data_IF_008918765850
#
_entry.id   IF_008918765850
#
_cell.length_a   1.000
_cell.length_b   1.000
_cell.length_c   1.000
_cell.angle_alpha   90.00
_cell.angle_beta   90.00
_cell.angle_gamma   90.00
#
_symmetry.space_group_name_H-M   'P 1'
#
loop_
_entity.id
_entity.type
_entity.pdbx_description
1 polymer ?
#
# COMPACT_ATOMS: atom_id res chain seq x y z
N UNK A 1 -20.22 15.69 7.63
CA UNK A 1 -20.14 14.42 6.81
C UNK A 1 -18.41 14.23 7.35
N UNK A 2 -18.32 12.80 6.85
CA UNK A 2 -17.18 12.10 6.73
C UNK A 2 -17.18 12.12 5.41
N UNK A 3 -15.35 12.07 5.24
CA UNK A 3 -14.62 11.98 3.69
C UNK A 3 -13.57 10.99 3.48
N UNK A 4 -13.97 9.75 2.72
CA UNK A 4 -13.35 9.12 2.67
C UNK A 4 -12.60 8.30 3.63
N UNK A 5 -14.12 7.22 4.03
CA UNK A 5 -13.97 7.09 5.25
C UNK A 5 -12.70 5.60 5.31
N UNK A 6 -11.70 4.97 6.12
CA UNK A 6 -10.76 3.87 5.90
C UNK A 6 -11.09 3.09 5.42
N UNK A 7 -12.59 2.63 5.41
CA UNK A 7 -13.56 0.80 5.16
C UNK A 7 -13.90 1.34 3.78
N UNK A 8 -13.04 0.78 2.56
CA UNK A 8 -13.64 1.10 1.36
C UNK A 8 -15.34 -0.06 1.17
N UNK A 9 -15.91 0.61 1.09
CA UNK A 9 -17.06 -0.46 0.45
C UNK A 9 -17.18 -0.34 -1.00
N UNK A 10 -16.85 0.57 -1.92
CA UNK A 10 -16.99 0.28 -3.60
C UNK A 10 -16.50 -0.95 -4.30
N UNK A 11 -16.02 -1.82 -3.38
CA UNK A 11 -15.02 -2.90 -3.55
C UNK A 11 -16.20 -3.90 -4.20
N UNK A 12 -16.09 -4.70 -5.67
CA UNK A 12 -16.88 -5.70 -5.48
C UNK A 12 -17.19 -6.88 -4.60
N UNK A 13 -17.94 -7.73 -4.61
CA UNK A 13 -18.19 -8.78 -3.64
C UNK A 13 -17.06 -9.67 -4.01
N UNK A 14 -16.90 -9.97 -5.60
CA UNK A 14 -15.25 -10.61 -5.71
C UNK A 14 -14.04 -10.72 -4.78
N UNK A 15 -13.74 -9.45 -4.58
CA UNK A 15 -12.68 -8.75 -4.41
C UNK A 15 -12.50 -9.26 -2.26
N UNK A 16 -13.79 -9.74 -1.96
CA UNK A 16 -14.32 -10.02 -0.25
C UNK A 16 -13.91 -11.48 -0.02
N UNK A 17 -14.02 -12.34 -1.56
CA UNK A 17 -14.45 -13.50 -1.60
C UNK A 17 -12.52 -14.49 -1.43
N UNK A 18 -13.03 -15.56 -0.21
CA UNK A 18 -11.67 -16.05 -0.12
C UNK A 18 -11.30 -17.38 0.24
N UNK A 19 -10.96 -18.41 -0.24
CA UNK A 19 -10.44 -20.15 -0.32
C UNK A 19 -11.49 -20.29 1.44
N UNK A 20 -12.00 -19.77 1.85
CA UNK A 20 -11.83 -20.01 3.56
C UNK A 20 -13.62 -19.36 3.97
N UNK A 21 -14.91 -20.51 3.80
CA UNK A 21 -16.08 -19.67 4.00
C UNK A 21 -15.81 -18.69 5.40
N UNK A 22 -15.38 -19.07 6.40
CA UNK A 22 -15.91 -18.09 7.68
C UNK A 22 -14.38 -17.30 7.59
N UNK A 23 -14.17 -16.95 6.22
CA UNK A 23 -12.67 -15.95 6.38
C UNK A 23 -12.92 -14.96 5.16
N UNK A 24 -13.92 -13.75 5.61
CA UNK A 24 -13.98 -12.96 4.52
C UNK A 24 -12.96 -11.18 4.22
N UNK A 25 -12.51 -11.20 3.19
CA UNK A 25 -11.95 -10.21 3.32
C UNK A 25 -12.31 -9.03 3.79
N UNK A 26 -11.51 -7.87 4.56
CA UNK A 26 -11.94 -6.66 5.02
C UNK A 26 -11.29 -5.93 3.98
N UNK A 27 -11.64 -4.63 3.19
CA UNK A 27 -10.90 -3.61 2.83
C UNK A 27 -11.08 -2.77 3.85
N UNK A 28 -9.56 -2.50 4.00
CA UNK A 28 -9.39 -1.09 4.78
C UNK A 28 -7.83 0.01 4.24
N UNK A 29 -8.21 0.66 3.84
CA UNK A 29 -6.89 0.96 3.53
C UNK A 29 -6.62 2.95 3.92
N UNK A 30 -5.77 3.19 3.54
CA UNK A 30 -5.44 4.93 3.40
C UNK A 30 -5.90 6.10 2.51
N UNK A 31 -7.46 5.66 2.78
CA UNK A 31 -8.50 5.77 1.52
C UNK A 31 -8.60 7.25 0.94
N UNK A 32 -8.77 8.46 2.37
CA UNK A 32 -8.66 9.62 1.95
C UNK A 32 -7.22 10.05 0.82
N UNK A 33 -6.22 9.72 1.32
CA UNK A 33 -5.00 9.96 0.98
C UNK A 33 -4.92 9.70 -0.79
N UNK A 34 -5.20 8.10 -0.47
CA UNK A 34 -5.23 7.36 -2.02
C UNK A 34 -6.23 8.38 -2.91
N UNK A 35 -7.64 8.03 -2.76
CA UNK A 35 -8.24 9.26 -3.82
C UNK A 35 -7.56 10.88 -3.91
N UNK A 36 -7.49 11.24 -2.67
CA UNK A 36 -7.05 12.73 -3.16
C UNK A 36 -5.61 12.74 -4.11
N UNK A 37 -4.82 11.81 -3.67
CA UNK A 37 -3.77 11.55 -4.77
C UNK A 37 -4.33 11.19 -6.17
N UNK A 38 -4.62 10.44 -6.34
CA UNK A 38 -5.43 10.10 -7.69
C UNK A 38 -6.56 11.55 -8.58
N UNK A 39 -7.49 11.81 -7.62
CA UNK A 39 -7.78 13.22 -7.98
C UNK A 39 -6.85 14.45 -8.51
N UNK A 40 -5.48 14.74 -7.61
CA UNK A 40 -4.18 15.56 -7.74
C UNK A 40 -3.89 15.24 -9.48
N UNK A 41 -3.69 14.26 -9.33
CA UNK A 41 -3.18 13.37 -10.85
C UNK A 41 -3.66 13.78 -11.97
N UNK A 42 -4.96 13.60 -11.85
CA UNK A 42 -5.92 13.84 -12.49
C UNK A 42 -6.39 15.50 -12.64
N UNK A 43 -6.19 16.54 -11.81
CA UNK A 43 -6.23 17.97 -12.38
C UNK A 43 -4.74 18.21 -12.65
N UNK A 44 -3.44 17.44 -12.55
CA UNK A 44 -2.28 17.42 -13.18
C UNK A 44 -2.36 17.93 -14.84
N UNK A 45 -2.90 16.59 -14.77
CA UNK A 45 -3.08 16.44 -16.42
C UNK A 45 -4.73 16.72 -17.04
N UNK A 46 -4.70 17.69 -16.51
CA UNK A 46 -6.05 18.26 -17.23
C UNK A 46 -7.19 17.29 -17.62
N UNK A 47 -7.87 16.15 -16.61
CA UNK A 47 -8.63 15.15 -16.86
C UNK A 47 -9.50 15.12 -15.28
N UNK A 48 -10.11 14.53 -15.57
CA UNK A 48 -11.31 14.10 -14.17
C UNK A 48 -10.72 12.64 -13.54
N UNK A 49 -10.94 12.39 -12.22
CA UNK A 49 -10.51 11.43 -11.53
C UNK A 49 -11.19 10.20 -12.37
N UNK A 50 -12.84 10.11 -12.56
CA UNK A 50 -13.56 9.62 -13.17
C UNK A 50 -13.37 9.00 -14.60
N UNK A 51 -12.13 9.34 -15.39
CA UNK A 51 -11.66 8.95 -16.97
C UNK A 51 -10.74 8.19 -16.70
N UNK A 52 -9.63 8.27 -15.46
CA UNK A 52 -8.37 7.25 -15.67
C UNK A 52 -8.56 6.22 -14.78
N UNK A 53 -7.10 5.38 -14.91
CA UNK A 53 -7.19 4.13 -14.24
C UNK A 53 -5.76 4.41 -14.08
N UNK A 54 -5.58 4.31 -12.86
CA UNK A 54 -4.46 4.01 -11.92
C UNK A 54 -4.31 3.48 -10.24
N UNK A 55 -2.96 3.27 -10.23
CA UNK A 55 -2.62 2.45 -9.18
C UNK A 55 -1.98 3.18 -8.12
N UNK A 56 -2.91 3.19 -6.95
CA UNK A 56 -2.16 4.43 -6.03
C UNK A 56 -1.50 3.52 -4.88
N UNK A 57 -0.15 3.66 -4.51
CA UNK A 57 1.00 3.30 -3.37
C UNK A 57 0.92 4.14 -2.27
N UNK A 58 0.19 3.84 -0.94
CA UNK A 58 0.62 4.75 -0.20
C UNK A 58 1.78 4.48 0.94
N UNK A 59 3.08 4.67 0.55
CA UNK A 59 3.80 4.51 1.13
C UNK A 59 3.95 4.91 3.16
N UNK A 60 3.27 4.39 4.43
CA UNK A 60 4.18 4.82 5.73
C UNK A 60 4.69 3.76 6.40
N UNK A 61 4.08 3.92 7.55
CA UNK A 61 4.52 2.65 8.39
C UNK A 61 3.69 1.90 8.34
N UNK A 62 2.36 1.93 7.57
CA UNK A 62 1.78 0.89 6.90
C UNK A 62 2.08 1.62 5.01
N UNK A 63 1.78 0.19 4.65
CA UNK A 63 1.83 0.59 3.10
C UNK A 63 -0.15 -0.02 2.70
N UNK A 64 -1.03 0.74 2.21
CA UNK A 64 -1.81 0.61 0.93
C UNK A 64 -1.35 1.12 -0.43
N UNK A 65 -1.87 -0.97 -1.24
CA UNK A 65 -1.68 -0.40 -2.83
C UNK A 65 -3.67 -0.31 -3.35
N UNK A 66 -4.00 0.51 -4.11
CA UNK A 66 -5.33 0.49 -4.38
C UNK A 66 -5.06 0.37 -5.57
N UNK A 67 -6.44 0.15 -6.52
CA UNK A 67 -6.74 -0.02 -7.67
C UNK A 67 -7.85 1.08 -7.98
N UNK A 68 -7.53 2.30 -8.88
CA UNK A 68 -8.79 3.08 -8.83
C UNK A 68 -8.98 3.04 -10.49
N UNK A 69 -10.17 2.57 -10.78
CA UNK A 69 -10.65 2.80 -12.20
C UNK A 69 -11.86 3.66 -12.23
N UNK A 70 -11.80 4.63 -13.41
CA UNK A 70 -12.79 5.18 -13.86
C UNK A 70 -13.87 6.06 -12.18
N UNK A 71 -13.11 6.75 -11.42
CA UNK A 71 -13.80 7.81 -9.90
C UNK A 71 -13.94 6.84 -9.10
N UNK A 72 -13.74 5.18 -9.55
CA UNK A 72 -14.29 4.13 -8.75
C UNK A 72 -13.14 3.42 -7.61
N UNK A 73 -13.13 3.11 -6.81
CA UNK A 73 -12.11 2.60 -5.69
C UNK A 73 -12.14 0.77 -5.61
N UNK A 74 -11.60 0.21 -6.62
CA UNK A 74 -12.51 -0.81 -6.69
C UNK A 74 -11.77 -2.02 -6.35
N UNK A 75 -10.64 -1.73 -5.62
CA UNK A 75 -9.40 -2.76 -4.95
C UNK A 75 -8.52 -2.09 -4.30
N UNK A 76 -8.21 -2.92 -2.49
CA UNK A 76 -6.79 -2.28 -2.12
C UNK A 76 -6.51 -3.75 -1.10
N UNK A 77 -4.88 -3.59 -0.90
CA UNK A 77 -4.87 -4.51 0.39
C UNK A 77 -5.01 -4.12 1.55
N UNK A 78 -6.26 -4.82 2.69
CA UNK A 78 -5.72 -4.68 3.88
C UNK A 78 -4.69 -4.36 4.99
N UNK A 79 -4.53 -3.21 5.16
CA UNK A 79 -2.99 -3.01 5.35
C UNK A 79 -2.69 -3.26 6.95
N UNK A 80 -4.35 -3.53 7.55
CA UNK A 80 -4.07 -3.52 8.86
C UNK A 80 -3.86 -5.08 9.40
N UNK A 81 -4.25 -6.14 8.71
CA UNK A 81 -4.14 -7.52 9.23
C UNK A 81 -3.29 -8.25 8.10
N UNK A 82 -2.16 -8.06 8.06
CA UNK A 82 -1.56 -8.85 7.66
C UNK A 82 -1.84 -9.10 5.61
N UNK A 83 -2.12 -8.05 5.19
CA UNK A 83 -2.31 -8.38 3.77
C UNK A 83 -1.35 -6.92 3.12
N UNK A 84 -0.54 -7.40 2.07
CA UNK A 84 0.02 -6.92 0.72
C UNK A 84 1.42 -7.09 1.31
N UNK A 85 2.26 -6.12 0.78
CA UNK A 85 3.56 -6.25 1.34
C UNK A 85 4.05 -6.40 2.55
N UNK A 86 4.94 -6.76 3.40
CA UNK A 86 5.70 -6.20 4.44
C UNK A 86 5.96 -4.69 4.91
N UNK A 87 5.83 -4.01 5.68
CA UNK A 87 6.06 -2.11 5.67
C UNK A 87 7.37 -2.42 7.10
N UNK A 88 7.66 -0.67 7.44
CA UNK A 88 8.45 -0.47 8.34
C UNK A 88 8.04 -1.27 9.79
N UNK A 89 6.85 -1.26 9.50
CA UNK A 89 6.44 -2.17 11.46
C UNK A 89 5.06 -2.98 11.00
N UNK A 90 4.79 -4.00 9.98
CA UNK A 90 3.89 -4.72 9.48
C UNK A 90 4.85 -6.25 8.66
N UNK A 91 3.99 -6.96 9.49
CA UNK A 91 4.60 -8.20 8.47
C UNK A 91 4.40 -8.51 6.88
N UNK A 92 3.25 -7.79 6.79
CA UNK A 92 2.71 -8.22 5.34
C UNK A 92 2.16 -9.90 5.37
N UNK A 93 1.74 -10.06 4.32
CA UNK A 93 1.21 -11.35 3.98
C UNK A 93 2.45 -12.63 4.20
N UNK A 94 1.97 -13.38 5.02
CA UNK A 94 2.86 -14.34 5.30
C UNK A 94 2.50 -15.69 4.84
N UNK A 95 3.34 -16.76 4.38
CA UNK A 95 2.95 -17.82 4.12
C UNK A 95 1.96 -19.01 5.43
N UNK A 96 1.28 -19.22 4.52
CA UNK A 96 -0.32 -19.50 5.75
C UNK A 96 -0.23 -20.58 6.69
N UNK A 97 0.76 -22.10 6.30
CA UNK A 97 1.23 -22.70 6.42
C UNK A 97 2.05 -22.71 7.88
N UNK A 98 3.36 -22.02 7.36
CA UNK A 98 4.50 -21.80 8.42
C UNK A 98 3.58 -20.26 9.62
N UNK A 99 2.87 -20.10 9.51
CA UNK A 99 1.99 -19.10 10.02
C UNK A 99 0.91 -19.81 11.02
N UNK A 100 0.30 -20.74 10.87
CA UNK A 100 -0.31 -21.84 11.53
C UNK A 100 0.98 -22.57 12.98
N UNK A 101 1.87 -22.81 12.07
CA UNK A 101 3.12 -23.93 12.66
C UNK A 101 3.33 -22.82 13.67
N UNK A 102 3.35 -21.27 13.09
CA UNK A 102 4.24 -20.29 14.33
C UNK A 102 3.00 -20.11 15.60
N UNK A 103 1.70 -20.04 15.06
CA UNK A 103 0.60 -20.03 15.89
C UNK A 103 0.61 -20.81 17.48
N UNK A 104 0.57 -22.23 16.90
CA UNK A 104 1.00 -23.64 17.76
C UNK A 104 1.84 -24.65 18.44
N UNK A 105 3.05 -23.32 17.73
CA UNK A 105 4.49 -23.81 18.38
C UNK A 105 4.53 -23.26 19.84
N UNK A 106 3.42 -22.72 20.68
CA UNK A 106 3.73 -22.38 22.22
C UNK A 106 5.22 -21.18 22.42
N UNK A 107 5.94 -20.64 21.30
CA UNK A 107 6.69 -19.58 21.22
C UNK A 107 5.97 -18.42 21.60
N UNK A 108 4.74 -18.26 20.88
CA UNK A 108 4.05 -16.88 21.19
C UNK A 108 3.02 -16.76 21.80
N UNK A 109 2.22 -16.42 22.56
CA UNK A 109 1.14 -15.76 22.95
C UNK A 109 -0.15 -14.89 21.52
N UNK A 110 -0.86 -15.46 21.37
CA UNK A 110 -2.15 -14.36 20.67
C UNK A 110 -1.46 -12.88 20.57
N UNK A 111 -1.26 -12.15 21.45
CA UNK A 111 -1.03 -10.74 21.94
C UNK A 111 0.06 -10.28 20.41
N UNK A 112 0.93 -11.39 21.32
CA UNK A 112 2.58 -11.00 20.90
C UNK A 112 1.92 -11.30 19.09
N UNK A 113 1.87 -12.34 18.87
CA UNK A 113 1.54 -12.86 17.86
C UNK A 113 0.88 -11.57 16.44
N UNK A 114 -0.30 -10.84 17.93
CA UNK A 114 -0.48 -9.35 16.93
C UNK A 114 0.17 -8.50 16.59
N UNK A 115 1.16 -8.88 17.52
CA UNK A 115 1.92 -7.30 17.81
C UNK A 115 2.90 -7.65 16.37
N UNK A 116 3.56 -8.88 16.24
CA UNK A 116 4.50 -9.13 15.05
C UNK A 116 3.48 -9.05 13.86
N UNK A 117 2.19 -8.88 13.58
CA UNK A 117 1.35 -8.48 12.46
C UNK A 117 1.25 -7.06 12.82
N UNK A 118 0.94 -6.18 13.49
CA UNK A 118 0.87 -4.97 13.88
C UNK A 118 1.82 -3.99 14.50
N UNK A 119 2.88 -3.63 14.21
CA UNK A 119 3.38 -2.61 15.25
C UNK A 119 4.69 -3.43 15.37
N UNK A 120 5.33 -4.48 15.74
CA UNK A 120 6.55 -4.96 15.62
C UNK A 120 7.14 -6.11 14.44
N UNK A 121 6.24 -6.02 13.11
CA UNK A 121 6.99 -7.29 12.70
C UNK A 121 7.23 -5.96 11.39
N UNK A 122 7.79 -6.22 9.85
CA UNK A 122 8.46 -5.44 8.81
C UNK A 122 10.14 -5.55 9.70
N UNK A 123 10.55 -4.10 8.88
CA UNK A 123 11.76 -3.50 8.93
C UNK A 123 12.06 -3.26 11.02
N UNK A 124 11.15 -3.06 11.91
CA UNK A 124 11.55 -3.50 13.34
C UNK A 124 11.88 -4.63 13.75
N UNK A 125 11.12 -5.83 13.25
CA UNK A 125 11.67 -7.43 13.35
C UNK A 125 12.95 -7.40 12.82
N UNK A 126 12.66 -7.09 11.27
CA UNK A 126 14.06 -8.08 10.42
C UNK A 126 15.67 -7.16 11.01
N UNK A 127 15.35 -5.46 11.01
CA UNK A 127 16.58 -4.73 11.05
C UNK A 127 16.63 -3.72 12.21
N UNK A 128 15.13 -3.91 13.36
CA UNK A 128 15.53 -3.36 14.46
C UNK A 128 15.08 -2.22 14.80
N UNK A 129 15.14 -1.30 13.58
CA UNK A 129 14.38 0.01 12.93
C UNK A 129 13.45 -0.10 11.99
N UNK A 130 12.28 1.10 12.08
CA UNK A 130 11.52 1.27 11.12
C UNK A 130 11.49 2.81 10.61
N UNK A 131 12.72 3.54 10.80
CA UNK A 131 12.91 4.82 9.79
C UNK A 131 13.88 4.03 8.28
N UNK A 132 13.15 4.34 7.09
CA UNK A 132 13.79 3.71 6.22
C UNK A 132 15.38 4.67 6.10
N UNK A 133 15.41 5.76 6.12
CA UNK A 133 17.02 6.73 6.22
C UNK A 133 17.61 6.08 6.64
N UNK A 134 17.17 5.29 7.93
CA UNK A 134 18.45 4.43 8.95
C UNK A 134 18.78 3.38 7.95
N UNK A 135 18.28 2.41 7.71
CA UNK A 135 18.23 1.58 6.47
C UNK A 135 18.91 1.89 5.31
N UNK A 136 19.00 2.79 4.64
CA UNK A 136 19.48 3.65 3.70
C UNK A 136 20.87 3.83 4.03
N UNK A 137 21.48 4.38 5.19
CA UNK A 137 22.13 4.83 5.75
C UNK A 137 23.21 4.12 5.52
N UNK A 138 22.64 2.33 6.63
CA UNK A 138 23.48 1.44 6.71
C UNK A 138 24.11 0.64 5.17
N UNK A 139 23.01 0.67 4.29
CA UNK A 139 23.45 0.22 2.71
C UNK A 139 24.52 1.01 2.43
N UNK A 140 24.41 2.29 2.55
CA UNK A 140 25.90 3.04 2.22
C UNK A 140 27.35 2.85 3.11
N UNK A 141 26.81 2.06 4.50
CA UNK A 141 27.92 2.12 5.28
C UNK A 141 28.59 0.31 4.87
N UNK A 142 27.52 -0.30 4.03
CA UNK A 142 27.87 -1.77 3.19
C UNK A 142 26.97 -2.73 4.24
N UNK A 143 26.12 -2.26 4.69
CA UNK A 143 25.43 -3.42 5.70
C UNK A 143 24.59 -4.22 4.62
N UNK A 144 24.99 -5.65 4.61
CA UNK A 144 24.28 -6.65 3.42
C UNK A 144 23.17 -7.03 3.55
N UNK A 145 22.73 -6.95 4.98
CA UNK A 145 21.21 -7.58 5.37
C UNK A 145 20.68 -6.40 5.64
N UNK A 146 20.77 -5.40 5.63
CA UNK A 146 19.61 -4.14 5.50
C UNK A 146 19.87 -4.00 4.18
N UNK A 147 20.61 -4.22 3.36
CA UNK A 147 20.64 -4.15 1.64
C UNK A 147 19.52 -5.15 1.30
N UNK A 148 19.46 -6.46 1.31
CA UNK A 148 18.95 -7.60 1.12
C UNK A 148 17.19 -6.97 1.79
N UNK A 149 16.93 -6.71 2.98
CA UNK A 149 15.63 -6.92 3.35
C UNK A 149 15.77 -5.00 2.67
N UNK A 150 15.90 -4.08 2.47
CA UNK A 150 15.48 -3.20 1.67
C UNK A 150 15.06 -3.72 0.32
N UNK A 151 15.71 -4.36 -0.77
CA UNK A 151 15.58 -5.04 -1.59
C UNK A 151 14.13 -6.29 -1.37
N UNK A 152 14.01 -6.91 -0.56
CA UNK A 152 13.08 -7.48 -0.66
C UNK A 152 11.56 -6.45 -0.03
N UNK A 153 12.05 -5.14 0.98
CA UNK A 153 10.52 -4.95 0.87
C UNK A 153 10.09 -4.06 -1.34
N UNK A 154 11.20 -3.46 -1.40
CA UNK A 154 10.94 -2.97 -2.87
C UNK A 154 10.46 -3.60 -3.66
N UNK A 155 10.67 -5.22 -3.70
CA UNK A 155 10.30 -6.34 -4.32
C UNK A 155 8.82 -6.97 -4.16
N UNK A 156 7.93 -6.65 -2.63
CA UNK A 156 6.68 -7.05 -2.32
C UNK A 156 5.98 -5.99 -2.54
N UNK A 157 6.54 -4.40 -2.55
CA UNK A 157 5.55 -3.46 -3.03
C UNK A 157 5.35 -3.63 -4.28
N UNK A 158 6.34 -3.38 -5.29
CA UNK A 158 6.03 -3.92 -6.56
C UNK A 158 4.95 -4.78 -7.24
N UNK A 159 5.41 -6.21 -6.49
CA UNK A 159 4.76 -7.78 -6.23
C UNK A 159 2.92 -7.00 -5.85
N UNK A 160 3.19 -6.15 -5.22
CA UNK A 160 1.47 -6.13 -5.01
C UNK A 160 0.84 -5.03 -6.03
N UNK A 161 1.60 -4.06 -6.39
CA UNK A 161 1.41 -3.04 -7.72
C UNK A 161 0.86 -4.08 -8.70
N UNK A 162 1.72 -4.79 -9.13
CA UNK A 162 1.49 -5.88 -10.17
C UNK A 162 0.14 -6.70 -10.25
N UNK A 163 0.01 -6.92 -8.65
CA UNK A 163 -1.09 -7.88 -8.30
C UNK A 163 -2.88 -7.24 -8.87
N UNK A 164 -2.97 -6.31 -8.59
CA UNK A 164 -4.12 -5.51 -8.85
C UNK A 164 -4.31 -4.88 -10.34
N UNK A 165 -3.34 -5.54 -11.56
CA UNK A 165 -3.84 -5.37 -12.66
C UNK A 165 -5.32 -6.60 -12.96
N UNK A 166 -5.35 -7.19 -12.86
CA UNK A 166 -6.60 -8.06 -13.08
C UNK A 166 -8.12 -7.65 -12.14
N UNK A 167 -8.03 -5.90 -11.70
CA UNK A 167 -8.95 -5.35 -11.19
C UNK A 167 -9.46 -4.37 -12.24
N UNK A 168 -8.79 -4.46 -13.11
CA UNK A 168 -9.05 -3.37 -14.35
C UNK A 168 -9.88 -4.21 -15.33
N UNK A 169 -9.84 -5.50 -15.18
CA UNK A 169 -10.51 -6.32 -16.17
C UNK A 169 -9.86 -6.23 -17.46
N UNK A 170 -8.60 -6.05 -17.96
CA UNK A 170 -8.38 -6.18 -19.45
C UNK A 170 -7.71 -4.58 -19.53
N UNK A 171 -8.24 -3.91 -19.08
CA UNK A 171 -7.72 -2.02 -19.68
C UNK A 171 -6.17 -1.65 -19.06
N UNK A 172 -5.76 -1.20 -19.90
CA UNK A 172 -4.51 -0.30 -19.63
C UNK A 172 -4.89 0.42 -18.11
N UNK A 173 -3.85 0.58 -17.74
CA UNK A 173 -3.25 1.48 -16.00
C UNK A 173 -2.89 2.54 -16.98
N UNK A 174 -3.16 4.04 -16.58
CA UNK A 174 -2.67 5.42 -16.85
C UNK A 174 -1.32 5.65 -16.39
N UNK A 175 -1.74 5.44 -14.79
CA UNK A 175 -0.03 5.59 -14.24
C UNK A 175 -0.26 4.77 -12.79
N UNK A 176 1.06 4.53 -12.36
CA UNK A 176 1.36 4.03 -10.69
C UNK A 176 1.90 5.31 -10.20
N UNK A 177 0.71 5.80 -9.29
CA UNK A 177 1.49 7.13 -7.98
C UNK A 177 1.72 6.54 -6.63
N UNK A 178 3.25 6.78 -6.61
CA UNK A 178 3.55 6.68 -4.99
C UNK A 178 3.52 7.63 -4.43
N UNK A 179 2.96 7.65 -3.14
CA UNK A 179 2.75 8.25 -1.92
C UNK A 179 3.09 8.36 -0.50
N UNK A 180 2.58 9.13 0.65
CA UNK A 180 3.32 8.68 1.84
C UNK A 180 4.73 9.18 1.97
N UNK A 181 5.25 9.46 3.69
CA UNK A 181 6.37 9.42 3.49
C UNK A 181 7.79 8.88 2.67
N UNK A 182 7.55 7.77 3.02
CA UNK A 182 8.47 7.06 1.93
C UNK A 182 8.67 7.15 0.87
N UNK A 183 7.83 7.42 -0.27
CA UNK A 183 7.93 7.92 -1.17
C UNK A 183 8.90 9.34 -1.62
N UNK A 184 9.37 9.85 -0.22
CA UNK A 184 10.34 10.85 -0.47
C UNK A 184 11.96 10.21 -0.45
N UNK A 185 12.14 8.82 -0.74
CA UNK A 185 13.12 8.34 -0.80
C UNK A 185 13.33 7.23 -2.13
N UNK A 186 14.15 8.14 -2.70
CA UNK A 186 14.94 8.17 -4.40
C UNK A 186 15.44 6.70 -4.84
N UNK A 187 15.89 6.00 -3.92
CA UNK A 187 16.40 4.64 -3.54
C UNK A 187 15.27 3.85 -4.00
N UNK A 188 13.97 4.05 -3.01
CA UNK A 188 12.69 2.96 -2.82
C UNK A 188 11.81 3.62 -3.81
N UNK A 189 12.02 4.79 -4.61
CA UNK A 189 11.36 4.91 -5.90
C UNK A 189 11.75 4.46 -6.75
N UNK A 190 13.51 4.66 -7.36
CA UNK A 190 13.91 3.86 -8.24
C UNK A 190 14.07 2.39 -8.62
N UNK A 191 13.88 1.47 -7.22
CA UNK A 191 13.96 0.35 -7.04
C UNK A 191 12.06 -0.64 -7.37
N UNK A 192 11.30 0.53 -7.05
CA UNK A 192 9.74 -0.12 -7.14
C UNK A 192 9.54 0.35 -8.97
N UNK A 193 10.18 1.53 -9.05
CA UNK A 193 10.02 1.92 -10.78
C UNK A 193 10.83 0.85 -11.55
N UNK A 194 11.47 0.50 -11.64
CA UNK A 194 12.56 -0.83 -12.09
C UNK A 194 11.50 -2.17 -12.19
N UNK A 195 11.34 -2.59 -11.22
CA UNK A 195 10.41 -3.63 -11.03
C UNK A 195 9.29 -3.75 -11.83
N UNK A 196 8.42 -2.18 -11.83
CA UNK A 196 7.15 -2.51 -12.15
C UNK A 196 7.23 -1.32 -13.61
N UNK A 197 8.16 -1.93 -14.31
CA UNK A 197 8.46 -1.22 -15.45
C UNK A 197 7.77 -2.01 -16.69
N UNK A 198 7.49 -3.58 -16.37
CA UNK A 198 7.13 -4.31 -17.48
C UNK A 198 5.00 -3.99 -17.54
N UNK A 199 4.85 -3.20 -16.46
CA UNK A 199 3.47 -2.69 -16.61
C UNK A 199 3.32 -1.89 -17.42
N UNK A 200 4.06 -1.04 -18.40
CA UNK A 200 3.97 -0.34 -19.87
C UNK A 200 3.49 1.15 -19.13
N UNK A 201 3.03 1.20 -17.73
CA UNK A 201 2.73 2.71 -17.51
C UNK A 201 3.76 3.66 -16.70
N UNK A 202 3.87 4.74 -16.75
CA UNK A 202 4.94 5.42 -15.58
C UNK A 202 4.62 5.70 -14.34
N UNK A 203 5.06 6.01 -13.67
CA UNK A 203 5.59 6.18 -12.15
C UNK A 203 5.39 7.53 -11.90
N UNK A 204 4.31 7.98 -11.18
CA UNK A 204 4.41 9.64 -10.78
C UNK A 204 4.55 9.55 -8.80
N UNK A 205 5.55 10.34 -8.56
CA UNK A 205 5.49 10.60 -7.22
C UNK A 205 4.92 11.79 -6.41
N UNK A 206 4.28 11.35 -5.03
CA UNK A 206 3.51 12.39 -4.41
C UNK A 206 4.17 12.15 -3.02
N UNK A 207 4.78 12.79 -2.35
CA UNK A 207 5.41 12.54 -1.67
C UNK A 207 4.85 13.19 -0.23
N UNK A 208 4.48 12.38 0.91
CA UNK A 208 3.64 12.93 1.72
C UNK A 208 2.15 13.25 2.36
N UNK A 209 1.52 13.06 2.82
CA UNK A 209 0.22 12.74 3.58
C UNK A 209 -0.92 13.69 2.64
N UNK A 210 -0.65 14.83 3.12
CA UNK A 210 -1.51 16.15 2.51
C UNK A 210 -2.81 16.17 3.12
N UNK A 211 -3.71 15.57 4.37
CA UNK A 211 -4.93 15.19 4.64
C UNK A 211 -5.42 16.05 5.32
N UNK A 212 -4.92 17.47 5.46
CA UNK A 212 -5.65 18.57 5.93
C UNK A 212 -5.87 18.82 4.82
N UNK A 213 -5.19 19.24 3.72
CA UNK A 213 -5.88 19.36 2.54
C UNK A 213 -6.87 18.62 1.18
N UNK A 214 -6.71 17.12 1.67
CA UNK A 214 -7.85 16.29 1.22
C UNK A 214 -9.17 16.83 1.87
N UNK A 215 -8.99 16.42 3.19
CA UNK A 215 -9.93 17.40 4.02
C UNK A 215 -10.70 18.35 3.99
N UNK A 216 -10.03 19.37 3.86
CA UNK A 216 -10.51 20.48 3.18
C UNK A 216 -11.34 20.58 1.83
N UNK A 217 -10.63 19.90 0.59
CA UNK A 217 -11.02 19.82 -0.45
C UNK A 217 -12.34 18.70 -0.75
N UNK A 218 -12.41 18.07 0.34
CA UNK A 218 -13.37 16.65 0.04
C UNK A 218 -14.31 17.43 0.59
N UNK A 219 -14.39 18.69 1.72
CA UNK A 219 -15.61 19.13 2.46
C UNK A 219 -15.90 19.93 1.22
N UNK A 220 -15.14 21.11 0.41
CA UNK A 220 -15.74 22.08 -0.42
C UNK A 220 -16.39 21.29 -1.59
N UNK A 221 -16.34 19.96 -2.29
CA UNK A 221 -16.94 19.03 -2.99
C UNK A 221 -18.25 19.35 -2.91
N UNK A 222 -18.55 18.37 -1.27
CA UNK A 222 -19.74 18.44 -0.77
C UNK A 222 -20.63 19.40 -0.93
N UNK A 223 -19.79 20.90 -0.20
CA UNK A 223 -20.61 22.38 -0.03
C UNK A 223 -20.81 23.14 -1.51
N UNK A 224 -20.25 22.71 -2.91
CA UNK A 224 -20.38 23.39 -3.91
C UNK A 224 -20.92 22.47 -4.83
N UNK A 225 -21.90 21.58 -4.26
CA UNK A 225 -22.68 20.68 -5.23
C UNK A 225 -22.05 19.70 -6.11
#
# INVERSE_FOLDING_TARGET
>A
YIVDPVVVDEVADRVKITGIKEIRRRVVSHALNQISTARRFAEENETFYEKINVIVCHMGGGITIGAHKRGTYIDVNNGLDGEGPFTPQRSGSLPVGQLIDLCFSGKYTKPQLKQLNKGRGGLIDLLGTADLREVERRIQEGDGEAAAVFEAMAYHISKWICCLLPAFDGQAVDRILLTGGMARSKMLVEAISHYVAAVGCGVSVYPGENEMFALAKGAMRVLSG
#
